data_IF_313294934753
#
_entry.id   IF_313294934753
#
_cell.length_a   1.000
_cell.length_b   1.000
_cell.length_c   1.000
_cell.angle_alpha   90.00
_cell.angle_beta   90.00
_cell.angle_gamma   90.00
#
_symmetry.space_group_name_H-M   'P 1'
#
loop_
_entity.id
_entity.type
_entity.pdbx_description
1 polymer ?
#
# COMPACT_ATOMS: atom_id res chain seq x y z
N UNK A 1 0.05 21.32 17.56
CA UNK A 1 -1.10 20.46 17.53
C UNK A 1 -0.33 19.45 16.17
N UNK A 2 0.79 18.38 16.77
CA UNK A 2 1.27 17.55 15.80
C UNK A 2 0.42 16.65 15.11
N UNK A 3 -0.13 16.37 13.96
CA UNK A 3 -1.17 16.00 13.25
C UNK A 3 0.04 14.44 13.50
N UNK A 4 -0.79 13.57 14.44
CA UNK A 4 -0.32 11.81 14.70
C UNK A 4 -1.04 10.99 13.46
N UNK A 5 -1.52 11.86 12.54
CA UNK A 5 -2.35 11.05 11.34
C UNK A 5 -2.28 11.41 10.14
N UNK A 6 -1.97 10.78 9.27
CA UNK A 6 -1.66 11.40 7.85
C UNK A 6 -2.81 10.46 7.08
N UNK A 7 -3.04 11.03 5.60
CA UNK A 7 -3.68 10.35 4.67
C UNK A 7 -2.88 10.52 3.56
N UNK A 8 -3.06 8.78 2.98
CA UNK A 8 -2.58 8.08 2.17
C UNK A 8 -3.48 7.38 1.32
N UNK A 9 -3.21 7.71 -0.31
CA UNK A 9 -3.44 6.65 -1.12
C UNK A 9 -3.50 6.14 -1.39
N UNK A 10 -4.01 4.63 -1.09
CA UNK A 10 -3.65 3.21 -1.75
C UNK A 10 -4.47 3.15 -3.04
N UNK A 11 -3.13 2.46 -4.11
CA UNK A 11 -3.83 1.66 -5.10
C UNK A 11 -3.32 0.65 -5.00
N UNK A 12 -4.10 -0.44 -5.63
CA UNK A 12 -3.46 -2.30 -5.79
C UNK A 12 -3.97 -1.99 -7.44
N UNK A 13 -3.05 -2.86 -7.87
CA UNK A 13 -2.92 -3.37 -9.08
C UNK A 13 -3.28 -4.81 -9.44
N UNK A 14 -3.43 -5.42 -10.56
CA UNK A 14 -3.21 -6.78 -10.52
C UNK A 14 -4.44 -7.56 -9.37
N UNK A 15 -4.44 -8.64 -9.71
CA UNK A 15 -5.74 -9.92 -8.76
C UNK A 15 -4.79 -10.20 -7.49
N UNK A 16 -5.01 -9.29 -6.48
CA UNK A 16 -4.65 -9.60 -4.83
C UNK A 16 -5.93 -10.24 -4.36
N UNK A 17 -5.59 -11.41 -3.99
CA UNK A 17 -6.36 -12.70 -3.78
C UNK A 17 -7.32 -12.31 -2.72
N UNK A 18 -7.17 -11.58 -1.63
CA UNK A 18 -7.74 -10.93 -0.71
C UNK A 18 -8.80 -9.71 -0.70
N UNK A 19 -8.93 -8.85 -2.06
CA UNK A 19 -9.28 -7.71 -2.81
C UNK A 19 -10.08 -8.44 -4.21
N UNK A 20 -11.50 -8.49 -3.42
CA UNK A 20 -12.79 -8.65 -4.21
C UNK A 20 -12.82 -7.52 -4.98
N UNK A 21 -12.02 -7.14 -6.61
CA UNK A 21 -12.93 -6.53 -7.41
C UNK A 21 -11.55 -5.36 -7.86
N UNK A 22 -10.58 -6.39 -8.27
CA UNK A 22 -9.77 -4.99 -9.35
C UNK A 22 -9.37 -3.68 -8.72
N UNK A 23 -8.54 -2.70 -9.46
CA UNK A 23 -7.73 -2.12 -8.99
C UNK A 23 -8.68 -1.08 -8.03
N UNK A 24 -8.31 -0.83 -6.93
CA UNK A 24 -9.05 -0.48 -5.85
C UNK A 24 -8.15 0.81 -5.52
N UNK A 25 -8.83 2.18 -5.27
CA UNK A 25 -7.76 3.48 -5.19
C UNK A 25 -8.37 4.11 -4.27
N UNK A 26 -7.77 3.66 -2.74
CA UNK A 26 -8.87 4.52 -1.83
C UNK A 26 -8.19 5.36 -0.81
N UNK A 27 -8.40 6.60 -0.34
CA UNK A 27 -7.72 7.10 0.84
C UNK A 27 -7.62 6.95 1.84
N UNK A 28 -7.16 6.28 2.84
CA UNK A 28 -6.65 6.28 3.98
C UNK A 28 -6.38 6.89 5.30
N UNK A 29 -6.64 6.82 6.37
CA UNK A 29 -6.07 7.69 7.31
C UNK A 29 -5.44 6.70 8.36
N UNK A 30 -4.13 7.27 8.19
CA UNK A 30 -2.98 6.01 8.78
C UNK A 30 -2.03 7.37 9.94
N UNK A 31 -1.43 6.20 11.31
CA UNK A 31 -0.56 6.62 11.84
C UNK A 31 0.45 7.53 11.21
N UNK A 32 1.16 8.64 11.38
CA UNK A 32 2.09 9.33 10.91
C UNK A 32 3.57 8.58 10.84
N UNK A 33 3.67 7.30 11.48
CA UNK A 33 4.85 6.53 11.94
C UNK A 33 4.55 5.27 10.84
N UNK A 34 3.59 4.92 10.36
CA UNK A 34 3.08 3.68 9.50
C UNK A 34 3.99 3.41 8.74
N UNK A 35 4.65 2.09 8.34
CA UNK A 35 5.35 1.25 6.84
C UNK A 35 4.16 0.80 6.77
N UNK A 36 4.82 0.80 5.13
CA UNK A 36 4.45 -0.12 3.82
C UNK A 36 3.71 -1.60 4.54
N UNK A 37 4.16 -2.33 5.34
CA UNK A 37 4.13 -3.33 5.34
C UNK A 37 2.76 -3.30 6.71
N UNK A 38 2.79 -2.54 7.23
CA UNK A 38 1.93 -2.28 8.05
C UNK A 38 0.24 -1.86 7.24
N UNK A 39 0.44 -1.30 6.77
CA UNK A 39 -0.74 -1.07 5.78
C UNK A 39 -0.92 -1.78 4.62
N UNK A 40 -0.29 -2.82 4.32
CA UNK A 40 -0.19 -4.18 3.92
C UNK A 40 -1.34 -4.97 4.23
N UNK A 41 -0.61 -5.21 5.75
CA UNK A 41 -1.55 -5.86 7.21
C UNK A 41 -3.06 -5.15 7.39
N UNK A 42 -3.27 -4.53 7.22
CA UNK A 42 -4.53 -3.77 7.45
C UNK A 42 -4.99 -3.83 6.25
N UNK A 43 -4.93 -3.88 5.27
CA UNK A 43 -6.16 -4.13 4.14
C UNK A 43 -5.76 -5.63 3.94
N UNK A 44 -5.33 -6.36 4.74
CA UNK A 44 -5.69 -8.05 4.86
C UNK A 44 -5.21 -8.69 4.00
N UNK A 45 -4.33 -8.11 3.81
CA UNK A 45 -3.00 -8.28 2.32
C UNK A 45 -1.72 -9.54 3.08
N UNK A 46 -1.15 -10.50 2.50
CA UNK A 46 -0.23 -11.14 2.86
C UNK A 46 1.09 -10.51 2.32
N UNK A 47 2.25 -10.59 2.96
CA UNK A 47 3.58 -10.25 2.05
C UNK A 47 3.62 -10.69 0.70
N UNK A 48 3.59 -12.15 0.80
CA UNK A 48 3.90 -13.06 -0.63
C UNK A 48 2.72 -12.85 -1.63
N UNK A 49 1.70 -11.53 -1.38
CA UNK A 49 0.62 -11.08 -2.22
C UNK A 49 0.93 -10.24 -3.28
N UNK A 50 2.06 -9.50 -2.47
CA UNK A 50 2.59 -8.02 -3.29
C UNK A 50 4.03 -8.74 -3.86
N UNK A 51 3.79 -7.86 -5.27
CA UNK A 51 4.87 -8.61 -5.65
C UNK A 51 6.27 -7.18 -5.51
N UNK A 52 5.56 -6.16 -6.11
CA UNK A 52 6.21 -4.74 -6.14
C UNK A 52 5.32 -3.83 -5.25
N UNK A 53 5.95 -2.88 -4.56
CA UNK A 53 5.59 -1.77 -3.87
C UNK A 53 6.16 -0.68 -4.52
N UNK A 54 5.25 0.75 -4.80
CA UNK A 54 5.78 1.99 -5.04
C UNK A 54 5.07 3.01 -4.30
N UNK A 55 6.02 3.75 -4.12
CA UNK A 55 5.32 5.42 -3.33
C UNK A 55 5.46 6.25 -4.27
N UNK A 56 4.78 7.42 -4.59
CA UNK A 56 4.74 8.38 -5.46
C UNK A 56 5.21 8.08 -7.06
N UNK A 57 5.05 6.69 -7.82
CA UNK A 57 5.74 5.91 -8.71
C UNK A 57 7.39 5.33 -8.60
N UNK A 58 7.83 5.66 -7.39
CA UNK A 58 9.13 5.47 -6.81
C UNK A 58 8.78 3.94 -6.63
N UNK A 59 10.12 3.14 -6.45
CA UNK A 59 10.20 1.34 -5.93
C UNK A 59 10.39 2.14 -4.49
N UNK A 60 9.48 1.39 -3.23
CA UNK A 60 9.89 1.48 -2.52
C UNK A 60 9.78 0.42 -1.99
N UNK A 61 11.05 0.16 -0.49
CA UNK A 61 10.44 -0.93 0.19
C UNK A 61 9.86 -1.42 1.58
N UNK A 62 9.30 -2.01 1.50
CA UNK A 62 8.19 -2.45 2.50
C UNK A 62 8.14 -1.82 4.36
N UNK A 63 9.37 -1.43 4.16
CA UNK A 63 9.74 -1.24 5.85
C UNK A 63 9.36 0.53 5.70
N UNK A 64 9.57 1.02 4.04
CA UNK A 64 9.58 2.43 3.99
C UNK A 64 8.12 3.35 4.65
N UNK A 65 8.24 4.06 5.22
CA UNK A 65 7.34 5.24 6.13
C UNK A 65 6.95 6.09 5.36
N UNK A 66 5.49 5.84 5.56
CA UNK A 66 4.25 6.85 4.39
C UNK A 66 4.44 8.13 5.05
N UNK A 67 4.17 9.03 4.51
CA UNK A 67 4.18 10.55 4.56
C UNK A 67 2.42 10.86 4.35
N UNK A 68 2.45 11.95 4.61
CA UNK A 68 0.90 12.81 4.31
C UNK A 68 0.80 12.87 2.85
N UNK A 69 -0.33 12.39 2.11
CA UNK A 69 -0.64 12.61 0.73
C UNK A 69 0.21 11.79 0.38
N UNK A 70 1.10 10.72 0.62
CA UNK A 70 1.92 9.53 -0.03
C UNK A 70 0.89 8.81 -0.92
N UNK A 71 1.21 8.83 -2.38
CA UNK A 71 0.48 7.41 -3.09
C UNK A 71 1.37 6.42 -2.95
N UNK A 72 0.76 5.53 -1.95
CA UNK A 72 0.79 3.67 -2.37
C UNK A 72 0.51 2.93 -3.30
N UNK A 73 1.30 2.53 -3.96
CA UNK A 73 0.58 1.14 -5.35
C UNK A 73 1.49 0.16 -4.91
N UNK A 74 0.48 -1.04 -5.02
CA UNK A 74 0.75 -2.46 -4.15
C UNK A 74 0.47 -3.30 -5.68
N UNK A 75 1.56 -3.87 -5.86
CA UNK A 75 1.38 -4.73 -7.56
C UNK A 75 1.56 -6.11 -6.85
N UNK A 76 0.13 -6.93 -7.57
CA UNK A 76 0.38 -8.47 -7.32
C UNK A 76 1.82 -8.90 -8.14
N UNK A 77 2.43 -10.36 -7.48
CA UNK A 77 3.85 -10.43 -8.43
C UNK A 77 3.01 -10.82 -9.76
N UNK A 78 3.98 -10.36 -10.89
CA UNK A 78 4.05 -11.11 -11.72
C UNK A 78 3.91 -13.07 -11.92
N UNK A 79 2.99 -13.37 -12.09
CA UNK A 79 3.43 -14.68 -12.02
C UNK A 79 3.06 -15.23 -13.76
N UNK A 80 4.14 -14.77 -13.78
CA UNK A 80 4.63 -14.87 -15.66
C UNK A 80 4.21 -16.50 -15.96
N UNK A 81 3.10 -17.01 -16.95
CA UNK A 81 3.20 -17.92 -17.64
C UNK A 81 4.51 -18.26 -18.54
#
# INVERSE_FOLDING_TARGET
>A
MERTAVIISVKTVGTLRNLEGGSRCDSLEVPADISVADVIARLGLEEWEVGLVLINDTHADRKTLLKDRDRLTLIAPLIGG
#
